data_IF_464279721957
#
_entry.id   IF_464279721957
#
_cell.length_a   1.000
_cell.length_b   1.000
_cell.length_c   1.000
_cell.angle_alpha   90.00
_cell.angle_beta   90.00
_cell.angle_gamma   90.00
#
_symmetry.space_group_name_H-M   'P 1'
#
loop_
_entity.id
_entity.type
_entity.pdbx_description
1 polymer ?
#
# COMPACT_ATOMS: atom_id res chain seq x y z
N UNK A 1 -22.85 -31.21 10.91
CA UNK A 1 -21.78 -32.65 11.73
C UNK A 1 -20.86 -31.76 12.62
N UNK A 2 -20.44 -30.94 11.73
CA UNK A 2 -18.91 -29.88 11.86
C UNK A 2 -19.57 -28.95 13.43
N UNK A 3 -20.59 -29.08 14.32
CA UNK A 3 -21.12 -28.10 15.38
C UNK A 3 -20.88 -29.27 16.69
N UNK A 4 -21.00 -30.95 16.07
CA UNK A 4 -20.41 -31.69 17.11
C UNK A 4 -19.50 -32.33 17.21
N UNK A 5 -18.66 -31.71 16.12
CA UNK A 5 -17.00 -31.92 15.91
C UNK A 5 -16.34 -31.24 16.82
N UNK A 6 -17.01 -29.79 16.77
CA UNK A 6 -16.28 -28.53 17.36
C UNK A 6 -16.49 -28.52 19.06
N UNK A 7 -17.74 -29.04 19.33
CA UNK A 7 -18.01 -29.37 20.59
C UNK A 7 -17.86 -29.96 21.14
N UNK A 8 -17.13 -31.96 20.63
CA UNK A 8 -16.54 -32.59 20.95
C UNK A 8 -14.90 -32.17 21.05
N UNK A 9 -14.49 -31.54 20.69
CA UNK A 9 -13.08 -30.62 20.31
C UNK A 9 -13.10 -30.17 21.47
N UNK A 10 -13.58 -29.40 22.16
CA UNK A 10 -13.66 -28.41 23.03
C UNK A 10 -13.94 -28.75 24.28
N UNK A 11 -14.55 -30.22 24.37
CA UNK A 11 -14.43 -30.93 25.25
C UNK A 11 -13.25 -31.87 25.62
N UNK A 12 -12.65 -32.01 24.44
CA UNK A 12 -11.08 -32.96 24.47
C UNK A 12 -9.70 -31.51 25.07
N UNK A 13 -9.94 -30.09 24.78
CA UNK A 13 -8.88 -29.41 24.39
C UNK A 13 -9.10 -28.29 25.95
N UNK A 14 -9.85 -28.44 27.15
CA UNK A 14 -10.93 -27.97 28.22
C UNK A 14 -10.09 -26.93 27.83
N UNK A 15 -11.10 -26.30 27.23
CA UNK A 15 -11.23 -24.71 26.91
C UNK A 15 -12.04 -24.03 27.91
N UNK A 16 -12.62 -24.49 29.27
CA UNK A 16 -13.77 -24.14 29.87
C UNK A 16 -13.45 -24.78 31.37
N UNK A 17 -12.80 -24.09 32.36
CA UNK A 17 -12.42 -24.33 33.49
C UNK A 17 -13.88 -24.31 34.33
N UNK A 18 -14.92 -24.90 33.77
CA UNK A 18 -16.33 -24.92 34.01
C UNK A 18 -16.82 -26.56 34.49
N UNK A 19 -16.15 -27.08 34.02
CA UNK A 19 -16.88 -28.70 34.20
C UNK A 19 -15.94 -29.52 34.50
N UNK A 20 -14.91 -29.56 35.39
CA UNK A 20 -14.52 -30.28 36.11
C UNK A 20 -15.25 -31.46 37.18
N UNK A 21 -16.61 -30.66 37.46
CA UNK A 21 -17.26 -31.71 38.54
C UNK A 21 -17.93 -32.43 37.25
N UNK A 22 -19.06 -32.07 36.35
CA UNK A 22 -19.65 -32.94 35.17
C UNK A 22 -18.50 -34.38 34.84
N UNK A 23 -17.39 -33.71 34.05
CA UNK A 23 -16.78 -35.14 33.85
C UNK A 23 -15.82 -36.51 35.07
N UNK A 24 -16.08 -35.74 36.16
CA UNK A 24 -15.88 -36.55 37.27
C UNK A 24 -16.71 -37.40 37.39
N UNK A 25 -18.01 -37.12 37.29
CA UNK A 25 -19.40 -38.08 37.53
C UNK A 25 -19.49 -39.19 36.69
N UNK A 26 -18.69 -39.21 35.25
CA UNK A 26 -19.07 -40.13 34.61
C UNK A 26 -17.49 -40.51 34.04
N UNK A 27 -16.61 -40.66 34.72
CA UNK A 27 -15.10 -41.23 34.89
C UNK A 27 -15.38 -42.46 35.60
N UNK A 28 -15.50 -43.94 34.82
CA UNK A 28 -15.54 -45.26 35.60
C UNK A 28 -14.25 -45.67 36.44
N UNK A 29 -12.96 -44.52 36.38
CA UNK A 29 -11.96 -44.51 37.10
C UNK A 29 -11.81 -43.23 38.15
N UNK A 30 -12.74 -42.46 37.96
CA UNK A 30 -12.91 -41.37 39.87
C UNK A 30 -12.61 -41.84 40.74
N UNK A 31 -12.50 -42.10 41.78
CA UNK A 31 -12.66 -42.24 43.35
C UNK A 31 -13.70 -41.59 43.45
N UNK A 32 -15.12 -41.02 43.20
CA UNK A 32 -16.74 -40.84 43.74
C UNK A 32 -17.76 -41.61 42.12
N UNK A 33 -16.85 -42.26 41.65
CA UNK A 33 -17.94 -43.21 40.66
C UNK A 33 -19.03 -43.90 41.56
N UNK A 34 -20.26 -43.22 41.32
CA UNK A 34 -21.48 -43.81 41.82
C UNK A 34 -22.41 -44.97 40.72
N UNK A 35 -22.46 -46.23 41.51
CA UNK A 35 -22.41 -47.23 40.10
C UNK A 35 -24.29 -47.32 40.11
N UNK A 36 -25.13 -46.63 40.80
CA UNK A 36 -26.86 -45.91 40.90
C UNK A 36 -26.88 -45.19 39.25
N UNK A 37 -25.94 -44.36 39.03
CA UNK A 37 -26.02 -43.84 37.98
C UNK A 37 -26.03 -44.38 36.19
N UNK A 38 -25.37 -45.40 36.65
CA UNK A 38 -25.36 -46.39 34.95
C UNK A 38 -26.63 -47.61 35.46
N UNK A 39 -28.09 -46.61 35.56
CA UNK A 39 -28.85 -47.51 35.40
C UNK A 39 -29.39 -48.35 34.04
N UNK A 40 -28.37 -48.56 33.27
CA UNK A 40 -27.59 -49.13 31.85
C UNK A 40 -28.49 -50.68 32.02
N UNK A 41 -27.40 -50.93 32.85
CA UNK A 41 -27.33 -52.73 33.57
C UNK A 41 -28.35 -53.26 34.45
N UNK A 42 -29.37 -52.16 34.76
CA UNK A 42 -30.69 -52.65 35.24
C UNK A 42 -31.59 -52.98 34.28
N UNK A 43 -31.51 -51.78 33.35
CA UNK A 43 -32.56 -51.25 32.55
C UNK A 43 -32.86 -51.90 31.29
N UNK A 44 -31.54 -52.61 30.80
CA UNK A 44 -31.19 -52.83 29.00
C UNK A 44 -31.12 -54.31 29.10
N UNK A 45 -31.69 -54.97 27.83
CA UNK A 45 -31.65 -56.20 27.95
C UNK A 45 -30.07 -56.78 27.40
N UNK A 46 -29.80 -57.56 27.64
CA UNK A 46 -28.39 -58.40 27.09
C UNK A 46 -27.98 -58.07 25.87
N UNK A 47 -29.19 -58.46 24.92
CA UNK A 47 -29.15 -57.60 23.39
C UNK A 47 -28.96 -56.30 22.98
N UNK A 48 -29.54 -55.77 23.81
CA UNK A 48 -29.35 -54.14 23.47
C UNK A 48 -27.81 -53.16 24.05
N UNK A 49 -27.26 -53.94 25.16
CA UNK A 49 -25.96 -53.93 25.50
C UNK A 49 -24.85 -54.57 24.82
N UNK A 50 -25.26 -55.74 24.05
CA UNK A 50 -24.25 -55.42 23.04
C UNK A 50 -24.57 -55.16 21.35
N UNK A 51 -25.82 -54.10 21.28
CA UNK A 51 -25.76 -53.60 19.77
C UNK A 51 -24.76 -51.79 20.47
N UNK A 52 -24.83 -51.44 21.81
CA UNK A 52 -24.52 -50.24 22.43
C UNK A 52 -23.13 -50.43 22.42
N UNK A 53 -22.59 -51.83 22.53
CA UNK A 53 -21.05 -52.39 22.70
C UNK A 53 -20.67 -52.05 21.08
N UNK A 54 -21.60 -52.71 19.93
CA UNK A 54 -21.01 -52.64 18.76
C UNK A 54 -21.39 -50.86 17.89
N UNK A 55 -22.04 -50.49 18.69
CA UNK A 55 -22.13 -48.88 18.44
C UNK A 55 -20.76 -48.62 19.03
N UNK A 56 -20.50 -48.18 20.08
CA UNK A 56 -19.35 -47.80 20.64
C UNK A 56 -18.07 -47.97 20.12
N UNK A 57 -17.69 -49.49 19.22
CA UNK A 57 -16.50 -49.72 18.60
C UNK A 57 -16.46 -48.56 17.32
N UNK A 58 -17.47 -48.70 16.67
CA UNK A 58 -17.80 -48.26 15.90
C UNK A 58 -17.48 -46.48 16.04
N UNK A 59 -18.27 -46.03 16.54
CA UNK A 59 -17.52 -44.51 17.50
C UNK A 59 -16.05 -44.46 17.47
N UNK A 60 -15.52 -45.49 17.89
CA UNK A 60 -14.12 -45.07 18.83
C UNK A 60 -13.56 -44.75 17.34
N UNK A 61 -13.40 -46.09 16.15
CA UNK A 61 -13.01 -45.98 14.67
C UNK A 61 -13.30 -45.03 14.03
N UNK A 62 -14.98 -44.23 13.81
CA UNK A 62 -14.70 -43.20 13.63
C UNK A 62 -14.31 -42.03 14.06
N UNK A 63 -14.30 -41.66 15.15
CA UNK A 63 -13.32 -40.92 16.00
C UNK A 63 -12.00 -40.76 15.68
N UNK A 64 -11.60 -41.97 15.71
CA UNK A 64 -9.85 -42.20 15.05
C UNK A 64 -9.77 -41.30 13.48
N UNK A 65 -10.81 -42.40 13.02
CA UNK A 65 -10.72 -41.47 11.59
C UNK A 65 -10.78 -40.28 11.73
N UNK A 66 -11.51 -39.53 12.18
CA UNK A 66 -11.48 -38.21 12.02
C UNK A 66 -10.05 -37.43 12.82
N UNK A 67 -9.81 -37.87 13.40
CA UNK A 67 -8.50 -37.22 14.51
C UNK A 67 -7.53 -37.65 13.27
N UNK A 68 -7.08 -38.74 12.82
CA UNK A 68 -6.16 -38.91 11.68
C UNK A 68 -6.56 -37.59 10.35
N UNK A 69 -8.23 -37.57 9.86
CA UNK A 69 -8.14 -36.46 9.10
C UNK A 69 -7.74 -35.15 9.45
N UNK A 70 -7.99 -34.49 10.53
CA UNK A 70 -7.76 -33.45 11.32
C UNK A 70 -6.36 -33.23 11.08
N UNK A 71 -5.47 -34.21 11.75
CA UNK A 71 -4.23 -34.24 11.69
C UNK A 71 -3.29 -33.73 10.42
N UNK A 72 -4.19 -34.53 9.73
CA UNK A 72 -4.01 -34.59 8.26
C UNK A 72 -4.11 -33.72 7.56
N UNK A 73 -5.18 -32.61 7.41
CA UNK A 73 -5.40 -31.60 6.94
C UNK A 73 -4.51 -30.08 7.83
N UNK A 74 -4.75 -30.34 9.07
CA UNK A 74 -3.56 -29.42 9.65
C UNK A 74 -2.63 -29.33 9.34
N UNK A 75 -1.61 -30.11 9.05
CA UNK A 75 -0.04 -30.58 8.39
C UNK A 75 -0.06 -30.41 6.92
N UNK A 76 -1.13 -30.27 6.87
CA UNK A 76 -1.42 -29.92 4.73
C UNK A 76 -1.41 -28.38 4.75
N UNK A 77 -1.82 -27.61 5.83
CA UNK A 77 -2.14 -26.22 5.91
C UNK A 77 -1.17 -25.31 6.23
N UNK A 78 -0.06 -26.20 7.13
CA UNK A 78 0.80 -26.25 7.67
C UNK A 78 1.86 -25.87 6.42
N UNK A 79 1.56 -26.96 5.44
CA UNK A 79 3.26 -27.41 4.75
C UNK A 79 3.01 -26.33 4.03
N UNK A 80 1.84 -25.83 3.27
CA UNK A 80 0.97 -25.22 1.73
C UNK A 80 1.38 -23.59 2.64
N UNK A 81 1.01 -23.31 4.12
CA UNK A 81 1.25 -21.72 4.67
C UNK A 81 3.06 -21.54 4.39
N UNK A 82 3.53 -22.88 4.86
CA UNK A 82 5.18 -22.35 4.75
C UNK A 82 5.79 -22.75 3.54
N UNK A 83 5.30 -22.91 2.76
CA UNK A 83 5.84 -23.14 1.03
C UNK A 83 5.40 -21.63 0.42
N UNK A 84 3.62 -21.16 0.58
CA UNK A 84 3.46 -19.90 0.24
C UNK A 84 4.67 -18.61 0.88
N UNK A 85 4.76 -18.78 2.05
CA UNK A 85 5.71 -17.92 2.80
C UNK A 85 6.94 -17.81 1.78
N UNK A 86 8.14 -19.25 1.87
CA UNK A 86 8.95 -19.75 1.30
C UNK A 86 9.23 -18.53 -0.59
N UNK A 87 7.58 -19.04 -1.10
CA UNK A 87 7.18 -18.27 -2.62
C UNK A 87 7.82 -16.57 -2.51
N UNK A 88 7.06 -16.13 -0.99
CA UNK A 88 6.77 -14.79 -0.82
C UNK A 88 8.46 -14.06 -0.78
N UNK A 89 9.29 -15.01 -0.07
CA UNK A 89 10.41 -14.46 0.75
C UNK A 89 11.55 -14.41 -0.72
N UNK A 90 11.72 -15.81 -1.79
CA UNK A 90 12.22 -15.90 -2.31
C UNK A 90 11.78 -15.46 -4.14
N UNK A 91 10.83 -15.34 -4.76
CA UNK A 91 10.16 -15.04 -5.49
C UNK A 91 9.92 -13.87 -6.13
N UNK A 92 9.00 -13.17 -5.13
CA UNK A 92 8.15 -12.21 -5.18
C UNK A 92 8.84 -11.03 -4.54
N UNK A 93 9.59 -10.96 -3.20
CA UNK A 93 9.72 -9.60 -2.79
C UNK A 93 10.87 -9.17 -3.73
N UNK A 94 11.79 -10.35 -3.98
CA UNK A 94 12.95 -9.77 -4.64
C UNK A 94 12.58 -8.90 -6.16
N UNK A 95 11.69 -9.79 -6.64
CA UNK A 95 11.18 -9.64 -8.22
C UNK A 95 10.59 -7.83 -8.57
N UNK A 96 9.14 -7.95 -7.61
CA UNK A 96 8.96 -6.91 -7.51
C UNK A 96 9.93 -5.69 -7.01
N UNK A 97 10.78 -5.78 -5.71
CA UNK A 97 11.61 -5.15 -5.85
C UNK A 97 11.84 -3.93 -7.21
N UNK A 98 12.82 -5.44 -7.85
CA UNK A 98 13.82 -5.41 -9.07
C UNK A 98 12.56 -4.26 -9.82
N UNK A 99 11.54 -4.34 -10.35
CA UNK A 99 10.49 -4.26 -11.26
C UNK A 99 10.50 -2.79 -10.84
N UNK A 100 10.42 -2.58 -9.48
CA UNK A 100 10.05 -0.71 -9.30
C UNK A 100 11.44 -0.15 -9.50
N UNK A 101 12.20 -0.65 -8.86
CA UNK A 101 13.51 0.17 -9.14
C UNK A 101 13.52 0.60 -10.44
N UNK A 102 13.31 -0.63 -11.26
CA UNK A 102 13.71 -0.29 -12.89
C UNK A 102 12.59 1.06 -13.22
N UNK A 103 11.47 0.58 -12.99
CA UNK A 103 10.32 1.69 -13.62
C UNK A 103 10.66 2.56 -12.93
N UNK A 104 11.15 3.28 -11.84
CA UNK A 104 11.36 4.56 -11.20
C UNK A 104 12.87 5.35 -11.90
N UNK A 105 13.87 3.92 -12.50
CA UNK A 105 15.03 4.39 -13.08
C UNK A 105 14.57 5.25 -14.08
N UNK A 106 13.45 4.57 -15.28
CA UNK A 106 12.96 5.28 -15.86
C UNK A 106 12.15 6.37 -16.08
N UNK A 107 11.38 6.64 -14.94
CA UNK A 107 10.52 7.81 -14.72
C UNK A 107 12.08 8.70 -14.55
N UNK A 108 12.55 8.56 -13.71
CA UNK A 108 13.70 9.77 -13.28
C UNK A 108 14.40 10.28 -14.81
N UNK A 109 14.74 9.12 -15.60
CA UNK A 109 15.57 9.26 -16.81
C UNK A 109 14.58 10.00 -17.66
N UNK A 110 13.54 9.88 -17.76
CA UNK A 110 11.89 10.58 -18.79
C UNK A 110 11.61 12.03 -18.28
N UNK A 111 11.77 12.05 -16.71
CA UNK A 111 11.54 13.12 -16.00
C UNK A 111 13.10 14.24 -16.58
N UNK A 112 13.83 14.06 -16.34
CA UNK A 112 15.50 14.53 -16.25
C UNK A 112 15.16 15.42 -18.35
N UNK A 113 14.95 14.13 -18.99
CA UNK A 113 14.73 14.28 -20.23
C UNK A 113 13.73 15.54 -20.69
N UNK A 114 12.61 15.59 -19.85
CA UNK A 114 11.25 16.59 -19.98
C UNK A 114 12.07 17.92 -19.53
N UNK A 115 12.49 17.96 -18.27
CA UNK A 115 12.96 18.86 -17.79
C UNK A 115 14.10 19.60 -18.93
N UNK A 116 15.10 18.99 -19.06
CA UNK A 116 16.10 19.10 -20.80
C UNK A 116 15.37 20.46 -21.25
N UNK A 117 14.71 19.56 -22.02
CA UNK A 117 13.64 19.96 -23.34
C UNK A 117 13.02 21.35 -22.88
N UNK A 118 12.50 21.46 -21.33
CA UNK A 118 11.76 22.68 -21.12
C UNK A 118 12.56 23.61 -20.45
N UNK A 119 13.91 23.36 -20.03
CA UNK A 119 14.86 24.37 -19.18
C UNK A 119 15.31 25.44 -20.38
N UNK A 120 15.36 25.47 -21.42
CA UNK A 120 15.68 27.06 -22.48
C UNK A 120 14.21 27.62 -22.70
N UNK A 121 13.06 27.19 -23.03
CA UNK A 121 11.75 27.79 -22.67
C UNK A 121 11.52 28.90 -21.49
N UNK A 122 11.88 28.26 -20.29
CA UNK A 122 12.01 29.20 -18.80
C UNK A 122 12.45 29.68 -19.16
N UNK A 123 13.84 29.56 -19.50
CA UNK A 123 14.65 30.89 -19.65
C UNK A 123 14.22 31.89 -20.47
N UNK A 124 14.18 31.66 -22.12
CA UNK A 124 13.80 32.70 -22.89
C UNK A 124 12.61 33.53 -22.80
N UNK A 125 11.71 33.04 -21.65
CA UNK A 125 10.66 34.25 -21.59
C UNK A 125 10.90 35.00 -20.59
N UNK A 126 12.16 34.61 -19.65
CA UNK A 126 12.27 35.64 -18.71
C UNK A 126 13.44 36.20 -19.41
N UNK A 127 14.41 36.04 -20.18
CA UNK A 127 14.98 36.40 -21.23
C UNK A 127 14.21 38.09 -21.79
N UNK A 128 12.99 37.32 -22.76
CA UNK A 128 12.35 37.91 -23.44
C UNK A 128 11.78 39.36 -22.58
N UNK A 129 11.04 39.05 -21.89
CA UNK A 129 10.32 40.06 -20.94
C UNK A 129 11.75 41.20 -20.24
N UNK A 130 13.00 40.17 -20.02
CA UNK A 130 13.89 41.45 -18.90
C UNK A 130 14.30 42.65 -20.13
N UNK A 131 14.59 41.91 -21.94
CA UNK A 131 15.03 42.51 -22.47
C UNK A 131 14.11 44.23 -22.89
N UNK A 132 12.51 43.87 -22.89
CA UNK A 132 11.86 44.67 -23.13
C UNK A 132 11.90 45.64 -21.90
N UNK A 133 12.12 45.26 -21.02
CA UNK A 133 11.99 46.51 -19.74
C UNK A 133 13.27 47.05 -19.64
N UNK A 134 14.41 46.46 -20.37
CA UNK A 134 15.18 47.92 -20.44
C UNK A 134 14.90 48.40 -21.95
N UNK A 135 14.27 48.15 -22.65
CA UNK A 135 14.09 48.89 -23.95
C UNK A 135 13.15 50.14 -22.80
N UNK A 136 12.24 49.52 -22.45
CA UNK A 136 11.14 50.26 -21.98
C UNK A 136 11.72 51.56 -21.13
N UNK A 137 12.63 51.62 -19.93
CA UNK A 137 13.29 52.02 -19.19
C UNK A 137 14.36 52.98 -19.68
N UNK A 138 14.93 52.92 -21.02
CA UNK A 138 15.98 53.61 -22.12
C UNK A 138 14.92 54.78 -22.24
N UNK A 139 13.75 54.07 -23.01
CA UNK A 139 12.76 55.39 -23.67
C UNK A 139 12.69 56.38 -22.37
N UNK A 140 11.61 56.21 -21.82
CA UNK A 140 11.70 56.58 -20.33
C UNK A 140 12.58 57.64 -19.48
N UNK A 141 14.30 57.48 -19.52
CA UNK A 141 15.09 58.10 -19.47
C UNK A 141 15.67 59.11 -20.62
N UNK A 142 15.07 58.41 -21.50
CA UNK A 142 15.66 59.24 -23.10
C UNK A 142 15.42 60.90 -22.54
N UNK A 143 13.53 61.51 -22.04
CA UNK A 143 13.97 62.88 -22.26
C UNK A 143 15.00 63.74 -21.32
N UNK A 144 15.02 62.77 -20.31
CA UNK A 144 16.21 63.29 -19.31
C UNK A 144 17.25 63.77 -19.73
N UNK A 145 17.60 62.65 -20.41
CA UNK A 145 19.16 62.28 -21.19
C UNK A 145 18.97 63.37 -21.85
N UNK A 146 18.27 63.91 -22.75
CA UNK A 146 18.54 65.26 -24.21
C UNK A 146 18.38 66.10 -23.20
N UNK A 147 17.54 66.53 -22.51
CA UNK A 147 17.85 68.01 -21.83
C UNK A 147 18.84 67.91 -20.42
N UNK A 148 19.40 67.01 -20.36
CA UNK A 148 20.92 67.24 -19.51
C UNK A 148 22.49 67.23 -20.93
N UNK A 149 22.01 66.44 -21.91
CA UNK A 149 22.87 66.49 -23.34
C UNK A 149 22.89 68.03 -24.02
N UNK A 150 21.45 68.32 -24.35
CA UNK A 150 21.48 69.97 -24.85
C UNK A 150 21.99 70.63 -23.65
N UNK A 151 22.05 70.78 -22.25
CA UNK A 151 22.86 71.63 -21.32
C UNK A 151 24.52 71.91 -21.32
N UNK A 152 24.96 70.66 -22.03
CA UNK A 152 26.00 70.48 -21.67
C UNK A 152 26.59 70.22 -23.02
N UNK A 153 25.87 70.83 -23.85
CA UNK A 153 26.33 71.11 -25.34
C UNK A 153 26.97 70.39 -26.21
N UNK A 154 26.93 68.49 -25.45
CA UNK A 154 27.21 67.73 -26.39
C UNK A 154 26.15 66.82 -26.94
N UNK A 155 26.04 68.03 -28.60
CA UNK A 155 24.95 67.53 -29.71
C UNK A 155 25.24 66.22 -29.89
N UNK A 156 26.25 65.65 -30.28
CA UNK A 156 26.43 63.61 -30.83
C UNK A 156 26.02 63.38 -30.17
N UNK A 157 26.22 63.21 -28.47
CA UNK A 157 25.55 62.45 -27.80
C UNK A 157 24.51 62.07 -28.08
N UNK A 158 23.47 63.56 -28.19
CA UNK A 158 21.72 63.52 -27.76
C UNK A 158 21.45 63.69 -29.34
N UNK A 159 22.00 63.46 -30.71
CA UNK A 159 21.78 62.91 -31.80
C UNK A 159 21.74 61.44 -31.77
N UNK A 160 22.55 60.44 -31.47
CA UNK A 160 22.58 59.61 -31.36
C UNK A 160 21.82 58.54 -30.72
N UNK A 161 21.69 59.16 -29.05
CA UNK A 161 20.42 58.36 -28.51
C UNK A 161 19.00 59.00 -29.00
N UNK A 162 19.05 60.04 -29.32
CA UNK A 162 17.60 60.11 -30.17
C UNK A 162 17.32 59.39 -31.30
N UNK A 163 18.58 59.00 -32.47
CA UNK A 163 18.29 57.81 -33.37
C UNK A 163 17.94 56.57 -33.01
N UNK A 164 18.82 56.21 -31.97
CA UNK A 164 18.31 54.92 -31.09
C UNK A 164 17.05 54.76 -30.61
N UNK A 165 16.70 55.93 -29.69
CA UNK A 165 15.25 55.59 -29.17
C UNK A 165 14.34 55.54 -30.82
N UNK A 166 14.35 56.82 -31.64
CA UNK A 166 13.37 56.75 -32.52
C UNK A 166 13.27 55.11 -33.54
N UNK A 167 14.66 54.64 -33.55
CA UNK A 167 14.24 53.62 -34.36
C UNK A 167 13.67 52.39 -33.28
N UNK A 168 13.18 52.49 -32.20
CA UNK A 168 12.87 51.45 -31.12
C UNK A 168 11.13 52.04 -31.18
N UNK A 169 11.39 53.47 -31.16
CA UNK A 169 9.89 53.94 -30.92
C UNK A 169 8.84 53.82 -32.29
N UNK A 170 9.69 53.77 -33.77
CA UNK A 170 8.83 53.57 -34.97
C UNK A 170 8.46 52.05 -34.79
N UNK A 171 9.76 50.80 -34.40
CA UNK A 171 9.01 49.75 -34.15
C UNK A 171 7.78 49.22 -33.37
N UNK A 172 7.51 50.21 -32.13
CA UNK A 172 6.86 49.62 -31.02
C UNK A 172 5.67 50.70 -31.57
N UNK A 173 5.15 51.30 -32.58
CA UNK A 173 4.56 52.46 -32.37
C UNK A 173 2.90 51.47 -32.77
N UNK A 174 2.80 50.69 -32.72
CA UNK A 174 1.37 50.08 -33.54
C UNK A 174 0.69 49.66 -31.66
N UNK A 175 1.64 49.91 -30.20
CA UNK A 175 1.03 49.33 -29.37
C UNK A 175 0.70 50.42 -28.96
N UNK A 176 -0.67 50.74 -28.09
CA UNK A 176 -1.22 52.29 -27.85
C UNK A 176 -0.72 52.76 -26.54
N UNK A 177 0.38 52.21 -25.97
CA UNK A 177 0.49 53.02 -24.79
C UNK A 177 1.41 53.44 -25.15
N UNK A 178 2.19 53.33 -26.73
CA UNK A 178 3.66 55.16 -27.03
C UNK A 178 2.68 55.55 -28.02
N UNK A 179 1.50 56.19 -28.17
CA UNK A 179 0.65 56.66 -28.89
C UNK A 179 0.11 57.97 -27.97
#
# INVERSE_FOLDING_TARGET
>A
MESRMQELMSSYYDLSDKDETVSQSKNINAPGFLVDDYDMLESMGMDELLRRDDQMIKEIKELDTNMQMLVYENYNKFISATDTIRKMKVQYIPSVSFVLVDSMGKITVQSENVSNALAPFRSKKLVGVRRLLKRLEFIFQLPQRLKSAMKAQEYDKATKYFVVANRILKRYQHIASFK
#
